data_IF_951540219380
#
_entry.id   IF_951540219380
#
_cell.length_a   1.000
_cell.length_b   1.000
_cell.length_c   1.000
_cell.angle_alpha   90.00
_cell.angle_beta   90.00
_cell.angle_gamma   90.00
#
_symmetry.space_group_name_H-M   'P 1'
#
loop_
_entity.id
_entity.type
_entity.pdbx_description
1 polymer ?
#
# COMPACT_ATOMS: atom_id res chain seq x y z
N UNK A 1 -5.18 -9.07 12.45
CA UNK A 1 -4.61 -8.02 12.84
C UNK A 1 -3.37 -7.72 13.26
N UNK A 2 -2.49 -7.18 12.22
CA UNK A 2 -0.65 -7.29 12.18
C UNK A 2 -0.27 -6.79 13.78
N UNK A 3 0.82 -7.74 14.51
CA UNK A 3 1.20 -7.64 16.31
C UNK A 3 1.73 -6.17 16.44
N UNK A 4 2.36 -5.60 15.24
CA UNK A 4 2.51 -4.62 15.35
C UNK A 4 2.36 -3.13 14.95
N UNK A 5 0.59 -3.68 14.68
CA UNK A 5 -0.04 -2.49 13.53
C UNK A 5 -0.36 -1.63 14.97
N UNK A 6 -0.41 -2.05 16.19
CA UNK A 6 -0.65 -0.86 17.16
C UNK A 6 0.45 -0.09 17.90
N UNK A 7 1.50 -0.75 17.96
CA UNK A 7 2.53 -0.15 18.09
C UNK A 7 3.05 1.22 17.20
N UNK A 8 3.08 0.58 15.75
CA UNK A 8 3.09 1.69 14.55
C UNK A 8 2.01 2.92 14.69
N UNK A 9 1.02 2.57 15.04
CA UNK A 9 -0.09 3.60 15.29
C UNK A 9 -0.13 4.64 16.24
N UNK A 10 0.91 3.89 17.48
CA UNK A 10 0.87 4.64 18.76
C UNK A 10 2.07 5.49 18.77
N UNK A 11 2.85 5.10 17.40
CA UNK A 11 4.34 5.76 17.69
C UNK A 11 4.20 6.89 17.06
N UNK A 12 3.65 6.47 15.54
CA UNK A 12 2.68 7.52 14.92
C UNK A 12 1.74 8.61 15.64
N UNK A 13 1.02 8.43 16.36
CA UNK A 13 0.04 9.32 17.09
C UNK A 13 1.46 10.40 17.97
N UNK A 14 2.19 9.55 19.10
CA UNK A 14 3.04 9.90 19.48
C UNK A 14 3.97 11.10 18.88
N UNK A 15 4.27 10.81 17.72
CA UNK A 15 5.34 12.03 16.74
C UNK A 15 3.86 13.23 16.19
N UNK A 16 3.04 12.62 15.91
CA UNK A 16 1.88 13.55 15.40
C UNK A 16 1.54 14.67 16.13
N UNK A 17 1.19 14.55 17.84
CA UNK A 17 1.40 14.98 18.48
C UNK A 17 1.89 15.78 19.44
N UNK A 18 3.76 15.51 19.21
CA UNK A 18 4.42 16.19 19.90
C UNK A 18 4.54 17.28 18.66
N UNK A 19 4.85 16.84 17.26
CA UNK A 19 4.94 17.92 16.27
C UNK A 19 3.55 19.40 16.12
N UNK A 20 2.50 18.51 16.72
CA UNK A 20 1.18 19.39 17.08
C UNK A 20 1.48 20.12 18.13
N UNK A 21 2.05 20.29 18.68
CA UNK A 21 2.72 20.96 20.29
C UNK A 21 3.55 21.79 20.06
N UNK A 22 4.75 21.26 19.37
CA UNK A 22 5.57 22.39 19.06
C UNK A 22 5.24 23.37 18.10
N UNK A 23 4.34 22.74 17.34
CA UNK A 23 3.57 23.79 15.97
C UNK A 23 2.85 24.65 16.47
N UNK A 24 2.26 24.25 18.00
CA UNK A 24 1.44 25.31 18.62
C UNK A 24 1.83 26.13 19.62
N UNK A 25 3.19 25.44 20.27
CA UNK A 25 4.19 26.59 21.08
C UNK A 25 5.07 27.41 20.36
N UNK A 26 5.38 27.06 19.28
CA UNK A 26 6.45 28.03 18.93
C UNK A 26 5.69 29.60 18.16
N UNK A 27 4.20 29.60 17.83
CA UNK A 27 4.21 31.26 18.20
C UNK A 27 4.45 31.95 19.74
N UNK A 28 4.20 31.21 20.84
CA UNK A 28 4.23 31.63 22.03
C UNK A 28 5.79 31.99 22.35
N UNK A 29 6.40 31.20 21.51
CA UNK A 29 7.66 31.81 21.42
C UNK A 29 8.35 33.03 20.88
N UNK A 30 7.64 33.66 20.14
CA UNK A 30 7.16 34.67 19.06
C UNK A 30 6.73 36.27 20.07
N UNK A 31 6.06 35.61 20.56
CA UNK A 31 5.29 36.64 21.69
C UNK A 31 6.20 37.29 22.89
N UNK A 32 7.37 35.94 24.20
CA UNK A 32 7.84 36.25 24.78
C UNK A 32 8.69 36.55 24.58
N UNK A 33 8.97 38.33 24.60
CA UNK A 33 10.18 38.99 24.54
C UNK A 33 11.35 38.87 25.38
N UNK A 34 12.14 37.50 24.81
CA UNK A 34 13.52 37.40 25.57
C UNK A 34 14.90 38.83 25.12
N UNK A 35 14.79 39.93 26.45
CA UNK A 35 15.43 41.04 25.89
C UNK A 35 16.80 40.59 25.43
N UNK A 36 17.63 40.88 24.37
CA UNK A 36 18.91 40.69 23.62
C UNK A 36 18.67 39.64 22.68
N UNK A 37 17.94 39.09 22.07
CA UNK A 37 18.24 38.45 21.25
C UNK A 37 17.61 38.85 19.73
N UNK A 38 18.28 39.00 18.69
CA UNK A 38 17.65 39.37 17.04
C UNK A 38 16.54 38.51 16.84
N UNK A 39 15.47 39.23 16.37
CA UNK A 39 14.58 37.83 15.23
C UNK A 39 15.05 37.19 14.75
N UNK A 40 16.41 37.45 13.96
CA UNK A 40 16.17 36.85 13.15
C UNK A 40 16.86 35.46 13.66
N UNK A 41 17.76 35.25 14.67
CA UNK A 41 18.03 34.25 15.62
C UNK A 41 17.41 32.94 15.97
N UNK A 42 16.11 34.18 16.87
CA UNK A 42 14.72 33.21 17.35
C UNK A 42 14.35 32.50 15.38
N UNK A 43 14.24 33.31 15.01
CA UNK A 43 13.92 32.10 13.94
C UNK A 43 14.58 31.33 13.21
N UNK A 44 15.78 31.18 13.13
CA UNK A 44 16.67 30.26 13.26
C UNK A 44 16.40 29.12 14.10
N UNK A 45 16.24 29.67 15.70
CA UNK A 45 16.60 28.69 16.31
C UNK A 45 14.87 27.67 16.31
N UNK A 46 13.97 28.49 16.12
CA UNK A 46 12.64 27.59 15.68
C UNK A 46 12.62 27.04 14.18
N UNK A 47 13.81 27.52 13.36
CA UNK A 47 13.15 26.56 12.01
C UNK A 47 13.49 25.25 12.32
N UNK A 48 15.02 25.68 12.72
CA UNK A 48 15.80 24.04 13.43
C UNK A 48 15.06 23.22 14.11
N UNK A 49 14.03 23.56 15.07
CA UNK A 49 13.78 22.76 15.97
C UNK A 49 12.17 22.44 15.38
N UNK A 50 11.67 22.46 14.33
CA UNK A 50 10.78 22.66 13.43
C UNK A 50 11.05 21.51 12.37
N UNK A 51 12.27 21.73 11.67
CA UNK A 51 12.74 20.94 10.53
C UNK A 51 13.50 19.81 11.58
N UNK A 52 14.28 19.64 12.44
CA UNK A 52 14.15 18.36 13.32
C UNK A 52 13.01 17.34 13.36
N UNK A 53 11.94 17.88 14.13
CA UNK A 53 10.67 17.45 14.61
C UNK A 53 10.16 16.95 13.11
N UNK A 54 10.20 17.66 12.34
CA UNK A 54 9.59 17.11 10.74
C UNK A 54 9.72 16.26 9.96
N UNK A 55 11.65 16.09 10.29
CA UNK A 55 12.37 15.44 9.29
C UNK A 55 11.94 13.78 10.11
N UNK A 56 12.23 14.06 11.45
CA UNK A 56 11.90 12.86 12.26
C UNK A 56 10.13 11.94 12.11
N UNK A 57 9.37 13.03 11.88
CA UNK A 57 8.24 12.59 12.14
C UNK A 57 8.22 11.90 10.57
N UNK A 58 8.52 12.44 9.30
CA UNK A 58 8.66 12.29 7.98
C UNK A 58 9.21 10.61 7.98
N UNK A 59 10.56 10.76 8.74
CA UNK A 59 10.81 9.55 8.73
C UNK A 59 10.21 8.13 9.22
N UNK A 60 9.95 8.22 9.96
CA UNK A 60 8.99 7.47 11.15
C UNK A 60 7.77 7.18 10.36
N UNK A 61 7.26 8.33 9.28
CA UNK A 61 6.26 7.56 8.58
C UNK A 61 6.23 6.92 7.09
N UNK A 62 7.83 7.36 6.38
CA UNK A 62 8.47 6.53 5.67
C UNK A 62 8.43 5.18 5.85
N UNK A 63 9.41 4.85 7.05
CA UNK A 63 9.32 3.46 7.52
C UNK A 63 8.69 2.91 7.84
N UNK A 64 6.95 3.71 8.34
CA UNK A 64 5.90 2.75 8.67
C UNK A 64 4.53 2.65 7.36
N UNK A 65 5.31 3.30 6.09
CA UNK A 65 4.58 3.73 5.42
C UNK A 65 4.15 2.14 4.02
N UNK A 66 5.02 1.32 3.99
CA UNK A 66 5.07 -0.13 3.57
C UNK A 66 3.93 -1.06 4.63
N UNK A 67 4.09 -0.68 5.96
CA UNK A 67 3.51 -1.31 6.43
C UNK A 67 1.73 -1.78 6.68
N UNK A 68 1.57 -3.34 6.20
CA UNK A 68 -0.10 -3.77 6.01
C UNK A 68 -0.60 -4.40 7.58
N UNK A 69 -1.87 -3.63 7.97
CA UNK A 69 -2.26 -3.64 9.05
C UNK A 69 -3.12 -5.07 9.39
N UNK A 70 -3.81 -5.29 8.56
CA UNK A 70 -4.34 -5.95 8.12
C UNK A 70 -4.85 -6.59 6.70
N UNK A 71 -4.95 -7.93 6.41
CA UNK A 71 -4.76 -8.34 5.12
C UNK A 71 -5.98 -9.51 5.10
N UNK A 72 -6.82 -9.51 4.14
CA UNK A 72 -8.26 -10.24 3.76
C UNK A 72 -8.07 -10.79 2.26
N UNK A 73 -8.51 -11.84 1.84
CA UNK A 73 -8.78 -12.63 0.82
C UNK A 73 -10.26 -12.33 0.17
N UNK A 74 -10.38 -11.76 -0.73
CA UNK A 74 -11.70 -11.74 -1.03
C UNK A 74 -12.17 -13.03 -2.11
N UNK A 75 -12.77 -13.91 -1.43
CA UNK A 75 -13.45 -15.16 -1.84
C UNK A 75 -14.38 -14.52 -3.10
N UNK A 76 -15.02 -15.04 -4.02
CA UNK A 76 -15.64 -14.65 -5.16
C UNK A 76 -16.77 -14.78 -4.70
N UNK A 77 -17.25 -16.00 -3.65
CA UNK A 77 -18.94 -16.45 -3.24
C UNK A 77 -19.07 -15.49 -2.36
N UNK A 78 -19.02 -14.25 -2.07
CA UNK A 78 -19.40 -13.44 -0.71
C UNK A 78 -19.83 -11.94 -1.13
N UNK A 79 -19.61 -11.28 -1.98
CA UNK A 79 -19.79 -10.13 -2.94
C UNK A 79 -20.90 -9.98 -3.44
N UNK A 80 -22.46 -10.30 -2.99
CA UNK A 80 -23.47 -9.60 -4.34
C UNK A 80 -23.15 -8.15 -3.37
N UNK A 81 -23.78 -7.69 -4.29
CA UNK A 81 -24.48 -6.28 -4.38
C UNK A 81 -23.22 -4.82 -3.73
N UNK A 82 -22.22 -4.68 -4.64
CA UNK A 82 -22.53 -3.23 -5.16
C UNK A 82 -22.02 -2.78 -6.18
N UNK A 83 -22.47 -2.44 -7.25
CA UNK A 83 -22.64 -1.75 -8.52
C UNK A 83 -20.61 -1.69 -8.79
N UNK A 84 -20.64 -1.94 -10.34
CA UNK A 84 -19.22 -2.23 -10.62
C UNK A 84 -18.13 -3.19 -10.51
N UNK A 85 -18.08 -4.47 -10.15
CA UNK A 85 -17.48 -5.37 -9.89
C UNK A 85 -16.68 -5.74 -11.86
N UNK A 86 -15.08 -5.24 -12.27
CA UNK A 86 -14.71 -6.16 -12.79
C UNK A 86 -14.83 -7.81 -12.40
N UNK A 87 -14.31 -8.19 -13.65
CA UNK A 87 -14.60 -9.69 -13.97
C UNK A 87 -14.01 -10.34 -12.97
N UNK A 88 -14.06 -11.25 -12.01
CA UNK A 88 -13.47 -12.57 -11.47
C UNK A 88 -12.40 -13.00 -11.57
N UNK A 89 -11.42 -12.50 -10.32
CA UNK A 89 -10.47 -13.19 -10.17
C UNK A 89 -10.40 -14.80 -8.96
N UNK A 90 -10.44 -15.65 -9.07
CA UNK A 90 -10.28 -17.07 -7.92
C UNK A 90 -10.15 -16.20 -6.87
N UNK A 91 -8.59 -15.58 -7.05
CA UNK A 91 -8.00 -15.09 -5.30
C UNK A 91 -7.60 -13.83 -5.29
N UNK A 92 -8.97 -12.95 -4.96
CA UNK A 92 -8.43 -11.16 -4.83
C UNK A 92 -7.81 -11.31 -3.34
N UNK A 93 -6.79 -10.12 -3.14
CA UNK A 93 -6.13 -10.08 -2.15
C UNK A 93 -6.40 -8.40 -1.18
N UNK A 94 -6.95 -8.19 0.02
CA UNK A 94 -7.19 -7.24 0.27
C UNK A 94 -6.13 -6.59 1.47
N UNK A 95 -5.42 -5.73 0.97
CA UNK A 95 -4.44 -5.60 2.42
C UNK A 95 -5.16 -3.64 2.68
N UNK A 96 -4.92 -3.65 3.95
CA UNK A 96 -4.76 -2.68 4.42
C UNK A 96 -3.82 -1.51 5.12
N UNK A 97 -3.54 -0.69 5.04
CA UNK A 97 -2.28 0.07 5.36
C UNK A 97 -2.47 1.35 6.02
N UNK A 98 -1.98 2.09 6.77
CA UNK A 98 -2.04 3.36 7.38
C UNK A 98 -0.85 4.15 6.68
N UNK A 99 -1.81 5.60 5.86
CA UNK A 99 -1.27 6.70 5.29
C UNK A 99 -0.38 7.77 7.07
N UNK A 100 0.37 8.84 6.80
CA UNK A 100 0.77 9.27 7.31
C UNK A 100 0.32 9.90 7.98
N UNK A 101 -1.01 10.00 7.91
CA UNK A 101 -1.96 10.77 9.00
C UNK A 101 -2.68 9.78 9.05
N UNK A 102 -2.53 8.25 9.73
CA UNK A 102 -3.64 7.52 10.35
C UNK A 102 -5.05 7.13 9.50
N UNK A 103 -4.47 7.18 8.22
CA UNK A 103 -6.22 7.11 7.74
C UNK A 103 -5.42 6.04 6.87
N UNK A 104 -6.58 5.14 6.61
CA UNK A 104 -6.64 4.09 5.98
C UNK A 104 -6.55 3.93 4.72
N UNK A 105 -5.57 3.10 3.50
CA UNK A 105 -5.42 3.09 2.48
C UNK A 105 -5.69 1.24 2.30
N UNK A 106 -6.59 1.11 1.53
CA UNK A 106 -7.44 -0.29 1.34
C UNK A 106 -6.59 -0.61 -0.51
N UNK A 107 -5.75 -1.74 -0.44
CA UNK A 107 -5.25 -2.07 -1.47
C UNK A 107 -5.70 -2.76 -2.00
N UNK A 108 -6.29 -3.56 -3.40
CA UNK A 108 -7.36 -4.23 -3.77
C UNK A 108 -6.18 -5.05 -4.86
N UNK A 109 -5.67 -6.17 -4.40
CA UNK A 109 -4.51 -6.97 -5.33
C UNK A 109 -5.58 -7.94 -6.03
N UNK A 110 -5.86 -7.83 -7.57
CA UNK A 110 -6.86 -8.54 -8.31
C UNK A 110 -6.38 -10.30 -8.64
N UNK A 111 -5.09 -10.27 -8.23
CA UNK A 111 -3.80 -11.65 -9.09
C UNK A 111 -2.76 -11.59 -7.90
N UNK A 112 -2.76 -12.46 -7.53
CA UNK A 112 -1.47 -12.36 -6.57
C UNK A 112 0.09 -12.53 -7.22
N UNK A 113 -0.33 -13.05 -8.94
CA UNK A 113 1.26 -13.01 -9.38
C UNK A 113 1.57 -12.20 -9.33
N UNK A 114 0.84 -10.97 -9.48
CA UNK A 114 2.07 -9.88 -9.77
C UNK A 114 2.75 -9.46 -8.17
N UNK A 115 2.55 -9.72 -7.19
CA UNK A 115 3.35 -10.06 -5.66
C UNK A 115 4.39 -10.73 -6.23
N UNK A 116 5.54 -9.75 -5.64
CA UNK A 116 6.79 -10.61 -5.83
C UNK A 116 7.95 -10.28 -4.51
N UNK A 117 8.65 -10.38 -4.12
CA UNK A 117 9.47 -10.32 -3.16
C UNK A 117 10.41 -8.81 -3.72
N UNK A 118 10.93 -8.42 -2.72
CA UNK A 118 11.30 -6.78 -2.92
C UNK A 118 12.63 -7.08 -2.20
N UNK A 119 13.64 -6.35 -2.90
CA UNK A 119 14.73 -5.98 -1.77
C UNK A 119 14.92 -4.46 -0.93
N UNK A 120 13.29 -4.32 -0.93
CA UNK A 120 13.32 -2.66 -0.02
C UNK A 120 13.35 -2.91 1.24
N UNK A 121 14.40 -2.17 2.12
CA UNK A 121 14.24 -1.90 3.42
C UNK A 121 12.97 -1.80 4.09
N UNK A 122 12.45 -2.85 4.87
CA UNK A 122 10.66 -2.72 5.85
C UNK A 122 9.94 -3.00 4.41
N UNK A 123 9.78 -3.52 3.72
CA UNK A 123 9.07 -4.45 2.90
C UNK A 123 9.27 -6.02 2.30
N UNK A 124 7.76 -6.63 2.47
CA UNK A 124 8.30 -7.87 2.40
C UNK A 124 8.03 -8.27 0.63
N UNK A 125 6.78 -7.64 0.05
CA UNK A 125 6.61 -7.76 -1.20
C UNK A 125 6.48 -6.87 -1.73
N UNK A 126 6.17 -6.40 -3.26
CA UNK A 126 6.26 -5.62 -3.86
C UNK A 126 4.92 -5.85 -5.51
N UNK A 127 4.37 -4.80 -5.69
CA UNK A 127 4.25 -5.16 -7.02
C UNK A 127 4.98 -5.03 -7.66
N UNK A 128 5.33 -6.07 -9.07
CA UNK A 128 6.11 -6.34 -9.93
C UNK A 128 6.21 -5.53 -11.21
N UNK A 129 7.03 -4.66 -11.41
CA UNK A 129 6.89 -4.06 -13.13
C UNK A 129 7.24 -4.97 -14.26
N UNK A 130 7.28 -6.12 -13.93
CA UNK A 130 7.89 -7.17 -14.78
C UNK A 130 7.37 -8.28 -14.49
N UNK A 131 6.71 -9.21 -14.96
CA UNK A 131 6.27 -10.33 -14.63
C UNK A 131 6.46 -11.31 -15.98
N UNK A 132 6.32 -12.55 -15.69
CA UNK A 132 6.49 -13.38 -16.85
C UNK A 132 5.39 -14.32 -16.61
N UNK A 133 4.56 -15.07 -17.27
CA UNK A 133 3.52 -16.15 -16.70
C UNK A 133 3.34 -17.10 -17.82
N UNK A 134 2.80 -17.61 -17.64
CA UNK A 134 3.09 -19.56 -19.21
C UNK A 134 1.69 -18.44 -19.76
N UNK A 135 1.69 -18.67 -21.09
CA UNK A 135 0.59 -18.45 -22.07
C UNK A 135 -0.47 -19.26 -21.43
N UNK A 136 -1.67 -18.87 -21.66
CA UNK A 136 -2.72 -20.17 -21.43
C UNK A 136 -3.29 -20.60 -23.00
N UNK A 137 -2.52 -22.18 -22.35
CA UNK A 137 -2.62 -23.29 -23.28
C UNK A 137 -4.25 -23.56 -23.77
N UNK A 138 -4.54 -23.78 -24.63
CA UNK A 138 -5.90 -24.12 -25.09
C UNK A 138 -6.85 -25.46 -24.82
N UNK A 139 -6.04 -25.77 -23.48
CA UNK A 139 -6.15 -27.65 -23.29
C UNK A 139 -6.77 -27.18 -21.83
N UNK A 140 -8.26 -27.46 -21.57
CA UNK A 140 -9.00 -28.24 -20.46
C UNK A 140 -8.86 -27.25 -19.21
N UNK A 141 -10.00 -27.05 -19.18
CA UNK A 141 -10.43 -26.34 -17.34
C UNK A 141 -10.20 -25.32 -16.85
N UNK A 142 -9.78 -24.34 -17.58
CA UNK A 142 -9.07 -23.07 -17.26
C UNK A 142 -10.55 -21.98 -16.78
N UNK A 143 -10.68 -22.09 -15.40
CA UNK A 143 -12.17 -20.79 -15.34
C UNK A 143 -11.50 -19.49 -16.44
N UNK A 144 -12.71 -18.96 -16.39
CA UNK A 144 -13.04 -18.07 -17.27
C UNK A 144 -11.61 -16.59 -17.20
N UNK A 145 -11.16 -17.11 -16.22
CA UNK A 145 -10.05 -15.54 -15.66
C UNK A 145 -8.64 -15.35 -16.98
N UNK A 146 -8.77 -17.15 -17.70
CA UNK A 146 -7.68 -17.07 -18.38
C UNK A 146 -7.53 -16.12 -19.57
N UNK A 147 -8.97 -15.96 -20.15
CA UNK A 147 -9.32 -15.29 -21.31
C UNK A 147 -8.86 -13.60 -21.35
N UNK A 148 -8.66 -13.10 -20.47
CA UNK A 148 -7.97 -11.56 -20.38
C UNK A 148 -6.59 -11.81 -20.88
N UNK A 149 -5.32 -12.65 -20.21
CA UNK A 149 -4.57 -12.73 -20.40
C UNK A 149 -3.78 -12.71 -22.05
N UNK A 150 -4.14 -12.35 -23.18
CA UNK A 150 -4.14 -12.02 -24.59
C UNK A 150 -2.75 -11.24 -24.82
N UNK A 151 -2.11 -11.27 -25.75
CA UNK A 151 -0.88 -10.35 -26.15
C UNK A 151 -1.72 -9.13 -26.63
N UNK A 152 -1.28 -8.06 -26.12
CA UNK A 152 -1.85 -6.93 -26.62
C UNK A 152 -2.93 -6.27 -25.47
N UNK A 153 -3.28 -6.78 -24.53
CA UNK A 153 -3.92 -6.47 -23.40
C UNK A 153 -3.87 -5.89 -22.72
N UNK A 154 -4.04 -4.46 -21.64
CA UNK A 154 -4.11 -3.95 -20.53
C UNK A 154 -5.33 -4.71 -19.38
N UNK A 155 -4.36 -5.29 -18.50
CA UNK A 155 -5.21 -5.28 -17.19
C UNK A 155 -5.46 -4.81 -15.80
N UNK A 156 -6.42 -4.40 -15.36
CA UNK A 156 -5.88 -3.92 -13.82
C UNK A 156 -5.07 -4.86 -12.96
N UNK A 157 -4.58 -4.97 -12.30
CA UNK A 157 -3.70 -6.07 -11.26
C UNK A 157 -3.92 -5.40 -9.67
N UNK A 158 -3.79 -3.61 -9.41
CA UNK A 158 -4.15 -3.68 -8.15
C UNK A 158 -5.22 -2.11 -8.71
N UNK A 159 -5.43 -2.09 -7.41
CA UNK A 159 -6.07 -0.33 -7.20
C UNK A 159 -6.02 -0.25 -5.47
N UNK A 160 -5.36 0.95 -5.28
CA UNK A 160 -5.43 1.58 -4.04
C UNK A 160 -6.48 2.79 -3.86
N UNK A 161 -7.61 2.23 -2.83
CA UNK A 161 -8.64 2.96 -2.40
C UNK A 161 -7.98 3.90 -1.34
N UNK A 162 -8.50 5.03 -0.92
CA UNK A 162 -8.91 5.87 -0.22
C UNK A 162 -9.73 5.33 0.82
N UNK A 163 -9.96 5.56 2.21
CA UNK A 163 -11.17 5.18 3.51
C UNK A 163 -12.58 5.62 3.02
N UNK A 164 -12.68 6.55 2.27
CA UNK A 164 -13.96 7.08 1.40
C UNK A 164 -14.52 6.52 -0.05
N UNK A 165 -13.42 5.41 -0.34
CA UNK A 165 -13.51 4.18 -1.73
C UNK A 165 -13.31 4.87 -2.81
N UNK A 166 -12.93 6.58 -2.88
CA UNK A 166 -12.16 6.40 -3.80
C UNK A 166 -10.45 6.06 -4.70
N UNK A 167 -10.63 5.78 -5.64
CA UNK A 167 -9.40 5.33 -6.36
C UNK A 167 -8.12 6.19 -6.34
N UNK A 168 -7.34 6.26 -5.43
CA UNK A 168 -6.32 7.17 -5.30
C UNK A 168 -4.90 6.56 -6.79
N UNK A 169 -5.15 5.40 -6.66
CA UNK A 169 -4.24 4.50 -8.16
C UNK A 169 -4.57 3.66 -8.27
N UNK A 170 -3.84 2.68 -9.41
CA UNK A 170 -4.17 2.19 -10.19
C UNK A 170 -2.95 1.17 -10.82
N UNK A 171 -2.43 -0.18 -10.61
CA UNK A 171 -1.53 -0.72 -11.47
C UNK A 171 -2.35 -1.18 -12.67
N UNK A 172 -1.42 -1.21 -13.60
CA UNK A 172 -2.16 -2.34 -15.00
C UNK A 172 -0.77 -2.48 -15.56
N UNK A 173 -1.51 -4.13 -15.91
CA UNK A 173 0.07 -4.77 -16.59
C UNK A 173 -0.64 -5.39 -18.21
N UNK A 174 0.43 -4.56 -18.83
CA UNK A 174 0.21 -4.15 -20.46
C UNK A 174 0.55 -5.81 -20.57
N UNK A 175 0.23 -6.89 -21.42
CA UNK A 175 0.30 -8.13 -22.05
C UNK A 175 1.07 -8.08 -22.99
N UNK A 176 2.44 -8.93 -23.37
CA UNK A 176 3.19 -9.08 -24.46
C UNK A 176 3.35 -10.76 -24.92
N UNK A 177 3.67 -11.28 -25.84
CA UNK A 177 4.62 -12.07 -26.01
C UNK A 177 6.07 -12.02 -25.42
N UNK A 178 6.50 -13.19 -25.69
CA UNK A 178 8.22 -13.28 -25.30
C UNK A 178 8.36 -13.52 -26.55
N UNK A 179 9.52 -12.44 -27.32
CA UNK A 179 9.99 -12.67 -28.78
C UNK A 179 10.74 -14.04 -28.84
N UNK A 180 11.47 -14.58 -27.13
CA UNK A 180 12.20 -15.63 -27.39
C UNK A 180 11.62 -17.35 -27.32
N UNK A 181 10.20 -16.97 -26.74
CA UNK A 181 9.83 -18.59 -25.98
C UNK A 181 8.13 -17.87 -26.07
N UNK A 182 7.95 -18.73 -27.67
CA UNK A 182 5.88 -18.62 -27.81
C UNK A 182 5.28 -19.17 -27.14
N UNK A 183 5.50 -20.04 -26.05
CA UNK A 183 4.85 -20.22 -24.73
C UNK A 183 4.48 -19.19 -23.26
N UNK A 184 5.50 -18.11 -23.36
CA UNK A 184 5.25 -16.91 -22.24
C UNK A 184 4.21 -15.67 -22.75
N UNK A 185 3.93 -14.91 -21.90
CA UNK A 185 3.79 -13.66 -22.12
C UNK A 185 4.37 -12.96 -20.71
N UNK A 186 4.96 -11.73 -21.07
CA UNK A 186 5.76 -10.62 -20.63
C UNK A 186 4.64 -9.49 -19.80
N UNK A 187 4.64 -8.96 -19.02
CA UNK A 187 3.57 -8.38 -18.54
C UNK A 187 4.63 -7.45 -18.54
N UNK A 188 4.25 -5.88 -18.70
CA UNK A 188 4.60 -4.59 -18.57
C UNK A 188 4.15 -3.87 -17.74
N UNK A 189 4.31 -4.03 -16.64
CA UNK A 189 3.44 -3.24 -14.95
C UNK A 189 3.74 -1.28 -15.56
N UNK A 190 1.95 -0.60 -15.76
CA UNK A 190 2.61 0.90 -15.85
C UNK A 190 1.94 1.26 -14.36
N UNK A 191 1.72 2.16 -13.48
CA UNK A 191 1.31 2.80 -12.71
C UNK A 191 0.37 4.05 -12.90
N UNK A 192 -0.84 4.30 -12.42
CA UNK A 192 -1.72 5.47 -12.53
C UNK A 192 -1.40 6.00 -11.37
N UNK A 193 -1.60 7.26 -11.20
CA UNK A 193 -2.37 7.96 -10.00
C UNK A 193 -1.20 7.86 -8.69
N UNK A 194 -1.60 7.29 -7.57
CA UNK A 194 -0.67 7.19 -6.21
C UNK A 194 -0.82 5.80 -5.62
N UNK A 195 0.02 5.22 -6.18
CA UNK A 195 -0.05 2.92 -6.03
C UNK A 195 0.36 3.29 -4.99
N UNK A 196 0.13 2.25 -4.00
CA UNK A 196 0.89 1.72 -2.59
C UNK A 196 1.87 0.05 -3.53
N UNK A 197 3.11 0.37 -4.21
CA UNK A 197 3.91 -0.46 -4.64
C UNK A 197 4.34 -1.63 -3.44
N UNK A 198 4.63 -1.06 -2.37
CA UNK A 198 5.48 -2.12 -1.38
C UNK A 198 4.88 -1.97 -0.07
N UNK A 199 4.73 -3.18 0.03
CA UNK A 199 4.08 -4.25 1.33
C UNK A 199 4.86 -4.51 2.34
N UNK A 200 4.92 -4.59 3.53
CA UNK A 200 5.44 -5.14 4.78
C UNK A 200 4.34 -6.05 5.25
N UNK A 201 4.42 -7.42 5.30
CA UNK A 201 3.32 -8.31 5.12
C UNK A 201 4.27 -9.06 6.30
N UNK A 202 3.44 -9.44 7.41
CA UNK A 202 4.13 -10.38 8.38
C UNK A 202 3.39 -11.93 8.28
N UNK A 203 3.70 -12.99 8.89
CA UNK A 203 3.07 -14.41 8.58
C UNK A 203 2.32 -14.74 9.40
N UNK A 204 2.30 -14.08 10.27
CA UNK A 204 1.12 -13.94 11.25
C UNK A 204 -0.41 -13.56 10.55
N UNK A 205 -0.22 -12.52 9.60
CA UNK A 205 -1.37 -12.28 9.12
C UNK A 205 -1.91 -13.42 7.83
N UNK A 206 -0.86 -14.23 7.26
CA UNK A 206 -1.41 -15.26 6.64
C UNK A 206 -1.89 -16.14 7.06
N UNK A 207 -1.59 -16.38 8.63
CA UNK A 207 -2.09 -17.66 9.38
C UNK A 207 -3.48 -17.32 9.87
N UNK A 208 -3.67 -16.29 10.17
CA UNK A 208 -4.58 -15.58 10.89
C UNK A 208 -6.12 -15.35 10.11
N UNK A 209 -5.74 -15.05 8.52
CA UNK A 209 -6.82 -15.22 7.56
C UNK A 209 -7.41 -16.57 6.81
N UNK A 210 -6.90 -17.81 7.39
CA UNK A 210 -7.00 -19.29 7.30
C UNK A 210 -7.91 -19.74 8.45
N UNK A 211 -7.57 -19.32 10.34
CA UNK A 211 -7.93 -19.50 11.53
C UNK A 211 -9.41 -19.33 11.26
N UNK A 212 -10.03 -17.73 10.71
CA UNK A 212 -11.44 -17.13 10.78
C UNK A 212 -12.29 -18.22 9.86
N UNK A 213 -11.54 -18.86 8.75
CA UNK A 213 -12.34 -19.32 7.69
C UNK A 213 -13.03 -21.09 8.18
N UNK A 214 -11.68 -21.47 9.60
CA UNK A 214 -12.10 -22.85 9.88
C UNK A 214 -13.50 -22.53 11.00
N UNK A 215 -13.23 -21.24 11.77
CA UNK A 215 -14.34 -20.73 12.87
C UNK A 215 -15.75 -21.06 12.43
N UNK A 216 -16.04 -20.90 10.51
CA UNK A 216 -17.55 -20.51 9.97
C UNK A 216 -17.74 -21.72 9.60
N UNK A 217 -17.00 -23.19 9.64
CA UNK A 217 -17.50 -24.11 9.12
C UNK A 217 -17.98 -25.27 10.51
#
# INVERSE_FOLDING_TARGET
MGPLANTFKNLKLFSLSSLGLITSLSPVLFIIDAPGIPTSARAAMAATAMLTSGASTALVGWCGAPYVSSMRRLNPSSTSSTSNATPYHDEAIEMTSKNLFLRDLRTQVYDPVVLGPTNRLFATWELQSHIVVPAPSTSSNASTGASLRAAGNKEVMARTIDEKGVVRGEWSVQWECDPNDDGMLVGTATQSGKVLRHFNVHEELLTSSQEAETKKS
#
